data_IF_732763095376
#
_entry.id   IF_732763095376
#
_cell.length_a   1.000
_cell.length_b   1.000
_cell.length_c   1.000
_cell.angle_alpha   90.00
_cell.angle_beta   90.00
_cell.angle_gamma   90.00
#
_symmetry.space_group_name_H-M   'P 1'
#
loop_
_entity.id
_entity.type
_entity.pdbx_description
1 polymer ?
#
# COMPACT_ATOMS: atom_id res chain seq x y z
N UNK A 1 2.87 2.87 20.92
CA UNK A 1 1.81 2.93 19.86
C UNK A 1 0.83 1.76 19.56
N UNK A 2 -0.59 1.37 19.68
CA UNK A 2 -0.75 0.44 19.31
C UNK A 2 -1.94 0.65 18.46
N UNK A 3 -1.35 -0.75 17.36
CA UNK A 3 -1.75 -0.90 16.50
C UNK A 3 -3.35 -1.87 16.59
N UNK A 4 -4.29 -0.56 16.42
CA UNK A 4 -5.86 -1.05 16.67
C UNK A 4 -6.43 -1.60 14.97
N UNK A 5 -5.65 -3.12 15.28
CA UNK A 5 -5.87 -3.98 14.13
C UNK A 5 -7.29 -4.51 14.31
N UNK A 6 -8.37 -4.56 13.94
CA UNK A 6 -9.58 -5.60 13.74
C UNK A 6 -9.30 -6.36 12.73
N UNK A 7 -9.53 -7.53 12.98
CA UNK A 7 -9.49 -8.95 12.63
C UNK A 7 -9.90 -8.48 10.98
N UNK A 8 -8.78 -8.83 10.12
CA UNK A 8 -9.23 -8.48 8.87
C UNK A 8 -9.90 -10.27 8.59
N UNK A 9 -11.10 -10.15 8.48
CA UNK A 9 -11.91 -11.38 7.65
C UNK A 9 -11.95 -11.18 6.86
N UNK A 10 -11.33 -12.20 5.66
CA UNK A 10 -12.18 -12.27 4.22
C UNK A 10 -13.19 -13.16 4.25
N UNK A 11 -14.23 -13.03 2.95
CA UNK A 11 -14.56 -13.34 2.19
C UNK A 11 -14.23 -14.91 1.87
N UNK A 12 -14.56 -16.48 2.60
CA UNK A 12 -14.65 -17.50 2.25
C UNK A 12 -14.11 -18.02 0.62
N UNK A 13 -14.70 -17.32 -0.33
CA UNK A 13 -14.59 -17.26 -1.60
C UNK A 13 -13.17 -16.58 -2.05
N UNK A 14 -12.43 -16.20 -1.59
CA UNK A 14 -11.83 -15.35 -2.00
C UNK A 14 -10.46 -15.99 -1.99
N UNK A 15 -9.61 -16.26 -3.01
CA UNK A 15 -8.16 -16.74 -3.65
C UNK A 15 -6.81 -16.64 -2.85
N UNK A 16 -6.53 -17.31 -2.45
CA UNK A 16 -5.04 -17.21 -1.58
C UNK A 16 -4.33 -15.99 -2.28
N UNK A 17 -4.16 -16.10 -3.49
CA UNK A 17 -3.02 -15.01 -4.63
C UNK A 17 -4.03 -13.15 -4.01
N UNK A 18 -5.00 -13.67 -3.79
CA UNK A 18 -5.81 -12.42 -3.30
C UNK A 18 -5.50 -11.58 -2.02
N UNK A 19 -5.39 -12.54 -1.24
CA UNK A 19 -4.93 -12.47 0.59
C UNK A 19 -3.96 -11.73 0.13
N UNK A 20 -2.27 -12.35 -0.26
CA UNK A 20 -1.30 -12.28 -0.54
C UNK A 20 -1.06 -10.52 -1.24
N UNK A 21 -1.55 -10.91 -2.58
CA UNK A 21 -2.08 -9.09 -3.47
C UNK A 21 -2.36 -8.21 -2.27
N UNK A 22 -3.61 -8.34 -1.40
CA UNK A 22 -3.56 -7.71 -0.05
C UNK A 22 -2.56 -7.29 0.79
N UNK A 23 -2.02 -8.09 1.28
CA UNK A 23 -0.80 -8.20 2.29
C UNK A 23 0.54 -7.02 1.64
N UNK A 24 0.76 -7.17 0.18
CA UNK A 24 1.48 -6.51 -0.14
C UNK A 24 1.45 -5.33 -0.79
N UNK A 25 0.26 -4.64 -0.85
CA UNK A 25 -0.72 -3.24 -1.25
C UNK A 25 -0.85 -2.48 0.10
N UNK A 26 -0.82 -3.41 1.08
CA UNK A 26 -0.85 -3.16 2.85
C UNK A 26 0.35 -2.46 2.96
N UNK A 27 1.57 -3.43 2.82
CA UNK A 27 2.89 -2.84 3.00
C UNK A 27 3.42 -2.08 2.18
N UNK A 28 2.64 -2.04 0.73
CA UNK A 28 3.38 -0.97 0.10
C UNK A 28 2.66 0.02 0.72
N UNK A 29 1.67 0.72 0.85
CA UNK A 29 0.99 1.45 1.45
C UNK A 29 1.69 2.25 2.60
N UNK A 30 2.01 1.15 4.02
CA UNK A 30 2.59 1.61 4.56
C UNK A 30 4.22 2.20 4.56
N UNK A 31 4.71 1.29 3.80
CA UNK A 31 6.01 1.85 3.23
C UNK A 31 6.02 3.37 2.82
N UNK A 32 5.33 3.77 1.99
CA UNK A 32 5.08 4.75 1.52
C UNK A 32 4.44 5.70 2.45
N UNK A 33 3.39 5.72 3.83
CA UNK A 33 3.14 6.39 4.74
C UNK A 33 4.67 6.97 5.67
N UNK A 34 4.82 5.63 5.93
CA UNK A 34 6.01 5.93 6.43
C UNK A 34 7.53 6.87 5.93
N UNK A 35 7.45 6.79 4.72
CA UNK A 35 8.28 7.83 4.13
C UNK A 35 7.85 9.03 3.69
N UNK A 36 6.58 9.20 3.42
CA UNK A 36 6.00 10.56 3.31
C UNK A 36 6.32 11.12 4.73
N UNK A 37 6.11 10.53 6.09
CA UNK A 37 6.41 10.50 7.11
C UNK A 37 8.13 11.69 7.32
N UNK A 38 8.72 11.20 7.06
CA UNK A 38 10.40 11.46 6.64
C UNK A 38 10.41 12.29 5.75
N UNK A 39 9.44 13.33 4.88
CA UNK A 39 9.89 13.76 3.65
C UNK A 39 10.39 13.40 2.76
N UNK A 40 10.59 12.06 2.50
CA UNK A 40 11.16 11.11 2.03
C UNK A 40 10.62 10.54 0.03
N UNK A 41 11.27 10.32 -0.25
CA UNK A 41 10.70 10.17 -2.26
C UNK A 41 11.16 8.54 -2.09
N UNK A 42 10.54 7.54 -2.76
CA UNK A 42 10.31 6.43 -3.53
C UNK A 42 10.72 6.57 -4.89
N UNK A 43 11.89 5.33 -5.19
CA UNK A 43 11.88 5.27 -6.45
C UNK A 43 10.90 4.10 -7.22
N UNK A 44 9.99 4.76 -8.31
CA UNK A 44 9.31 3.60 -8.85
C UNK A 44 9.26 3.43 -10.12
N UNK A 45 8.79 2.76 -11.16
CA UNK A 45 8.73 2.30 -12.53
C UNK A 45 7.07 2.10 -12.84
N UNK A 46 6.99 3.99 -13.48
CA UNK A 46 5.61 3.71 -14.15
C UNK A 46 6.31 3.96 -15.48
N UNK A 47 5.16 3.46 -16.45
CA UNK A 47 4.54 3.10 -17.70
C UNK A 47 5.96 2.60 -18.41
N UNK A 48 6.96 1.80 -17.93
CA UNK A 48 8.49 1.69 -18.15
C UNK A 48 9.56 2.86 -17.79
N UNK A 49 8.74 3.54 -17.19
CA UNK A 49 10.20 4.88 -16.83
C UNK A 49 10.29 4.49 -15.53
N UNK A 50 11.48 4.70 -15.05
CA UNK A 50 12.21 4.72 -13.63
C UNK A 50 12.16 6.39 -12.65
N UNK A 51 11.10 6.57 -11.95
CA UNK A 51 10.91 7.90 -11.36
C UNK A 51 11.20 8.18 -9.76
N UNK A 52 11.56 8.77 -9.95
CA UNK A 52 11.97 9.50 -8.24
C UNK A 52 10.72 10.22 -7.99
N UNK A 53 9.47 9.77 -6.91
CA UNK A 53 8.71 10.31 -6.86
C UNK A 53 8.92 10.74 -4.99
N UNK A 54 7.96 12.17 -4.84
CA UNK A 54 8.09 12.23 -3.36
C UNK A 54 6.57 11.24 -2.72
N UNK A 55 6.75 10.71 -1.44
CA UNK A 55 6.46 9.82 -0.98
C UNK A 55 4.77 10.40 -0.56
N UNK A 56 4.83 11.08 -0.11
CA UNK A 56 3.50 12.22 -0.13
C UNK A 56 2.40 12.61 -1.60
N UNK A 57 3.19 12.35 -2.57
CA UNK A 57 2.39 12.18 -4.19
C UNK A 57 2.13 10.93 -4.57
N UNK A 58 2.90 9.86 -4.09
CA UNK A 58 2.49 8.53 -4.26
C UNK A 58 1.46 7.85 -3.94
N UNK A 59 1.43 8.47 -2.59
CA UNK A 59 0.07 7.95 -1.82
C UNK A 59 -1.46 8.40 -1.54
N UNK A 60 -1.13 9.77 -2.90
CA UNK A 60 -2.30 9.73 -3.75
C UNK A 60 -2.75 9.08 -4.99
N UNK A 61 -1.43 8.31 -5.20
CA UNK A 61 -1.80 7.55 -6.64
C UNK A 61 -2.33 5.50 -6.15
N UNK A 62 -1.88 5.43 -4.70
CA UNK A 62 -1.55 4.19 -4.15
C UNK A 62 -3.75 3.51 -3.79
N UNK A 63 -3.87 2.46 -4.09
CA UNK A 63 -5.17 2.26 -3.44
C UNK A 63 -5.49 2.14 -2.21
N UNK A 64 -6.53 2.44 -1.82
CA UNK A 64 -7.01 2.79 -0.47
C UNK A 64 -6.72 0.90 0.41
N UNK A 65 -6.48 1.21 1.64
CA UNK A 65 -6.26 -0.33 2.32
C UNK A 65 -7.76 -0.55 2.75
N UNK A 66 -9.00 -0.06 2.21
CA UNK A 66 -10.79 -0.50 2.27
C UNK A 66 -11.00 -0.76 0.96
N UNK A 67 -10.33 -0.74 -0.01
CA UNK A 67 -10.58 -1.08 -1.67
C UNK A 67 -11.15 -2.61 -1.57
N UNK A 68 -11.66 -3.23 -0.60
CA UNK A 68 -12.05 -4.57 -1.26
C UNK A 68 -13.41 -4.08 -1.17
N UNK A 69 -13.55 -4.39 -2.75
CA UNK A 69 -14.98 -4.83 -3.76
C UNK A 69 -14.82 -6.28 -4.28
#
# INVERSE_FOLDING_TARGET
MALNSKPISFPPEISFSDKVLYGVRKALRKLAEETAAKGGSLVVKIDGEIKKVPAKELLKTLPKQDDFQ
#
